data_IF_872314811407
#
_entry.id   IF_872314811407
#
_cell.length_a   1.000
_cell.length_b   1.000
_cell.length_c   1.000
_cell.angle_alpha   90.00
_cell.angle_beta   90.00
_cell.angle_gamma   90.00
#
_symmetry.space_group_name_H-M   'P 1'
#
loop_
_entity.id
_entity.type
_entity.pdbx_description
1 polymer ?
#
# COMPACT_ATOMS: atom_id res chain seq x y z
N UNK A 1 -36.56 1.78 4.13
CA UNK A 1 -35.41 0.06 4.74
C UNK A 1 -33.98 1.06 5.44
N UNK A 2 -34.43 1.26 6.88
CA UNK A 2 -33.33 1.92 8.03
C UNK A 2 -34.31 1.73 8.81
N UNK A 3 -33.29 0.31 9.64
CA UNK A 3 -33.50 0.66 11.36
C UNK A 3 -34.26 -0.64 11.38
N UNK A 4 -34.48 -2.28 11.03
CA UNK A 4 -34.25 -3.14 12.18
C UNK A 4 -33.08 -3.34 13.07
N UNK A 5 -33.39 -3.14 13.99
CA UNK A 5 -31.95 -3.51 15.18
C UNK A 5 -31.31 -4.40 14.36
N UNK A 6 -30.21 -4.26 14.64
CA UNK A 6 -28.81 -5.72 14.22
C UNK A 6 -29.21 -6.37 14.82
N UNK A 7 -29.37 -7.81 14.47
CA UNK A 7 -29.27 -9.19 15.62
C UNK A 7 -28.20 -8.53 16.42
N UNK A 8 -28.42 -8.58 18.19
CA UNK A 8 -28.02 -8.59 18.84
C UNK A 8 -26.58 -9.74 19.49
N UNK A 9 -26.88 -10.87 18.68
CA UNK A 9 -25.62 -11.98 18.89
C UNK A 9 -24.87 -11.60 17.61
N UNK A 10 -25.19 -11.14 16.84
CA UNK A 10 -23.86 -10.73 15.20
C UNK A 10 -23.38 -9.59 15.63
N UNK A 11 -23.88 -8.00 16.58
CA UNK A 11 -23.14 -7.45 17.45
C UNK A 11 -22.26 -7.84 18.08
N UNK A 12 -22.78 -8.86 19.34
CA UNK A 12 -22.12 -9.29 20.30
C UNK A 12 -20.57 -10.23 19.64
N UNK A 13 -21.02 -10.72 18.77
CA UNK A 13 -19.93 -11.44 17.80
C UNK A 13 -18.60 -10.19 17.33
N UNK A 14 -19.08 -9.70 16.45
CA UNK A 14 -17.96 -8.21 16.01
C UNK A 14 -17.94 -7.61 17.11
N UNK A 15 -18.05 -7.48 18.50
CA UNK A 15 -18.09 -6.36 19.82
C UNK A 15 -16.58 -7.97 19.93
N UNK A 16 -17.16 -9.00 20.45
CA UNK A 16 -16.04 -9.84 21.33
C UNK A 16 -14.54 -9.96 20.15
N UNK A 17 -14.65 -10.18 18.49
CA UNK A 17 -14.00 -10.14 17.39
C UNK A 17 -12.93 -8.78 17.28
N UNK A 18 -14.07 -7.77 17.66
CA UNK A 18 -12.69 -6.52 18.07
C UNK A 18 -12.10 -6.43 19.30
N UNK A 19 -12.53 -6.77 20.33
CA UNK A 19 -12.09 -6.62 21.53
C UNK A 19 -10.61 -8.14 21.15
N UNK A 20 -10.76 -8.95 20.80
CA UNK A 20 -9.45 -9.75 20.56
C UNK A 20 -8.49 -8.88 19.70
N UNK A 21 -8.85 -8.76 18.37
CA UNK A 21 -8.26 -8.03 17.76
C UNK A 21 -7.16 -7.18 18.43
N UNK A 22 -8.16 -6.16 19.29
CA UNK A 22 -7.59 -5.11 20.31
C UNK A 22 -6.61 -5.74 21.40
N UNK A 23 -6.40 -6.89 21.85
CA UNK A 23 -5.73 -7.43 23.25
C UNK A 23 -4.84 -8.19 22.02
N UNK A 24 -4.56 -8.79 20.54
CA UNK A 24 -3.86 -8.75 19.95
C UNK A 24 -2.68 -7.65 19.90
N UNK A 25 -2.69 -6.63 19.69
CA UNK A 25 -2.29 -5.63 19.12
C UNK A 25 -1.65 -4.95 20.82
N UNK A 26 -2.54 -4.44 21.23
CA UNK A 26 -1.91 -4.37 22.97
C UNK A 26 -0.74 -5.21 23.80
N UNK A 27 -0.61 -6.31 23.22
CA UNK A 27 0.48 -7.91 23.54
C UNK A 27 1.30 -7.46 21.99
N UNK A 28 1.19 -6.95 21.17
CA UNK A 28 2.13 -7.32 19.64
C UNK A 28 3.60 -7.14 20.20
N UNK A 29 4.65 -6.44 21.14
CA UNK A 29 5.43 -6.14 21.88
C UNK A 29 6.46 -7.35 21.99
N UNK A 30 5.20 -8.14 23.47
CA UNK A 30 5.65 -9.25 24.08
C UNK A 30 6.07 -10.56 22.91
N UNK A 31 4.57 -10.37 22.30
CA UNK A 31 4.66 -11.71 21.39
C UNK A 31 5.85 -11.79 20.27
N UNK A 32 6.24 -10.40 19.79
CA UNK A 32 6.98 -10.33 18.74
C UNK A 32 8.58 -10.72 20.09
N UNK A 33 8.62 -10.30 20.77
CA UNK A 33 10.03 -10.51 21.59
C UNK A 33 9.93 -12.26 21.82
N UNK A 34 8.62 -12.80 22.21
CA UNK A 34 8.58 -14.36 22.34
C UNK A 34 9.14 -15.25 20.67
N UNK A 35 7.92 -14.28 20.02
CA UNK A 35 8.98 -14.99 18.55
C UNK A 35 10.18 -14.61 17.83
N UNK A 36 10.63 -14.04 18.38
CA UNK A 36 12.13 -13.73 18.19
C UNK A 36 12.81 -14.50 19.03
N UNK A 37 12.86 -14.97 19.83
CA UNK A 37 13.75 -15.73 21.16
C UNK A 37 13.03 -17.17 20.47
N UNK A 38 11.67 -17.33 19.88
CA UNK A 38 11.75 -18.87 19.73
C UNK A 38 12.55 -19.38 18.15
N UNK A 39 12.31 -18.22 17.37
CA UNK A 39 12.99 -18.10 16.15
C UNK A 39 14.66 -18.60 16.21
N UNK A 40 15.14 -17.71 17.26
CA UNK A 40 16.71 -18.23 17.50
C UNK A 40 17.22 -19.55 17.82
N UNK A 41 16.14 -19.73 18.91
CA UNK A 41 16.33 -21.21 19.51
C UNK A 41 15.51 -22.27 18.64
N UNK A 42 14.91 -21.90 17.63
CA UNK A 42 14.88 -23.32 16.44
C UNK A 42 15.39 -23.08 15.42
N UNK A 43 16.65 -21.74 15.31
CA UNK A 43 17.26 -22.08 14.28
C UNK A 43 18.73 -22.97 14.55
N UNK A 44 18.74 -22.31 15.88
CA UNK A 44 19.76 -23.17 16.71
C UNK A 44 19.54 -25.21 16.66
N UNK A 45 18.34 -25.03 16.94
CA UNK A 45 17.80 -26.51 16.71
C UNK A 45 17.72 -27.42 15.53
N UNK A 46 17.46 -26.32 14.47
CA UNK A 46 17.64 -26.75 12.97
C UNK A 46 19.05 -27.23 11.91
N UNK A 47 20.34 -26.76 12.80
CA UNK A 47 21.07 -26.70 12.25
C UNK A 47 21.40 -26.49 10.83
N UNK A 48 20.78 -25.45 10.11
CA UNK A 48 20.39 -24.72 9.18
C UNK A 48 21.64 -24.30 8.78
N UNK A 49 22.94 -24.88 8.01
CA UNK A 49 24.20 -24.61 7.41
C UNK A 49 23.72 -23.40 6.44
N UNK A 50 24.21 -22.51 6.45
CA UNK A 50 24.71 -21.63 5.26
C UNK A 50 25.02 -22.48 4.37
N UNK A 51 24.27 -22.85 3.34
CA UNK A 51 24.88 -24.00 2.27
C UNK A 51 26.44 -23.51 1.19
N UNK A 52 26.90 -24.54 2.01
CA UNK A 52 29.13 -24.60 1.19
C UNK A 52 29.01 -24.07 -0.21
N UNK A 53 29.04 -22.97 -0.37
CA UNK A 53 28.96 -22.68 -1.98
C UNK A 53 30.30 -22.61 -2.54
N UNK A 54 30.52 -23.53 -3.62
CA UNK A 54 31.61 -23.55 -4.75
C UNK A 54 31.23 -23.21 -5.45
N UNK A 55 32.52 -22.16 -6.16
CA UNK A 55 32.33 -21.12 -7.23
C UNK A 55 32.22 -22.53 -8.53
N UNK A 56 31.60 -22.25 -9.33
CA UNK A 56 31.62 -23.16 -11.01
C UNK A 56 32.36 -22.29 -11.88
N UNK A 57 33.74 -22.83 -12.49
CA UNK A 57 34.29 -22.23 -13.46
C UNK A 57 33.21 -22.17 -14.83
N UNK A 58 33.58 -21.05 -15.40
CA UNK A 58 32.91 -21.32 -16.99
C UNK A 58 33.74 -21.63 -17.86
N UNK A 59 33.65 -22.51 -18.87
CA UNK A 59 34.49 -23.21 -19.62
C UNK A 59 34.05 -22.75 -21.22
N UNK A 60 32.71 -22.27 -21.74
CA UNK A 60 32.61 -21.85 -22.62
C UNK A 60 31.41 -20.77 -22.05
N UNK A 61 30.98 -20.01 -23.30
CA UNK A 61 30.10 -19.10 -23.15
C UNK A 61 29.66 -18.74 -24.82
N UNK A 62 28.01 -18.33 -24.46
CA UNK A 62 27.96 -18.14 -26.07
C UNK A 62 26.67 -16.87 -26.48
N UNK A 63 26.85 -16.17 -26.69
CA UNK A 63 25.23 -15.42 -27.00
C UNK A 63 24.25 -15.30 -28.23
N UNK A 64 23.01 -15.27 -28.09
CA UNK A 64 22.66 -15.66 -29.53
C UNK A 64 22.48 -14.30 -30.75
N UNK A 65 22.64 -12.54 -29.80
CA UNK A 65 22.31 -11.40 -30.65
C UNK A 65 23.34 -10.92 -30.63
N UNK A 66 24.73 -11.39 -30.58
CA UNK A 66 25.76 -10.69 -30.55
C UNK A 66 26.48 -10.11 -29.32
N UNK A 67 25.87 -10.50 -27.95
CA UNK A 67 26.60 -9.75 -26.87
C UNK A 67 28.35 -10.79 -26.77
N UNK A 68 29.60 -9.76 -27.10
CA UNK A 68 30.42 -10.49 -26.43
C UNK A 68 30.66 -10.99 -24.86
N UNK A 69 30.46 -12.25 -24.67
CA UNK A 69 30.66 -12.48 -23.08
C UNK A 69 32.40 -13.14 -23.18
N UNK A 70 32.95 -12.14 -21.56
CA UNK A 70 34.48 -12.18 -21.40
C UNK A 70 34.01 -12.79 -19.43
N UNK A 71 34.91 -13.98 -20.20
CA UNK A 71 35.51 -14.65 -18.40
C UNK A 71 36.48 -13.56 -17.75
N UNK A 72 36.48 -13.22 -16.15
CA UNK A 72 37.17 -12.75 -15.72
C UNK A 72 37.70 -13.64 -14.18
N UNK A 73 38.78 -13.11 -14.19
CA UNK A 73 39.73 -14.30 -13.46
C UNK A 73 38.92 -14.26 -11.94
N UNK A 74 38.02 -13.93 -11.23
CA UNK A 74 37.36 -13.94 -10.10
C UNK A 74 36.25 -15.20 -10.34
N UNK A 75 36.52 -15.84 -12.07
CA UNK A 75 35.07 -16.61 -12.18
C UNK A 75 33.36 -16.29 -12.82
N UNK A 76 33.88 -15.05 -12.54
CA UNK A 76 32.28 -14.23 -12.70
C UNK A 76 32.75 -13.96 -14.60
N UNK A 77 31.42 -13.86 -15.46
CA UNK A 77 31.10 -13.52 -17.05
C UNK A 77 30.80 -11.99 -16.79
N UNK A 78 31.13 -11.41 -17.92
CA UNK A 78 31.13 -10.10 -18.16
C UNK A 78 30.45 -9.79 -19.38
N UNK A 79 29.23 -9.35 -19.76
CA UNK A 79 28.58 -8.88 -20.99
C UNK A 79 28.79 -8.06 -21.47
N UNK A 80 29.85 -7.47 -21.79
CA UNK A 80 29.31 -6.36 -22.85
C UNK A 80 27.79 -6.07 -23.88
N UNK A 81 27.02 -5.30 -23.99
CA UNK A 81 26.20 -4.55 -24.75
C UNK A 81 26.19 -4.91 -26.06
N UNK A 82 25.30 -6.08 -26.39
CA UNK A 82 24.62 -6.98 -27.70
C UNK A 82 23.48 -6.49 -28.18
N UNK A 83 22.63 -7.56 -28.59
CA UNK A 83 21.53 -7.17 -28.99
C UNK A 83 20.36 -6.87 -28.13
N UNK A 84 19.28 -6.68 -28.69
CA UNK A 84 18.03 -5.91 -27.31
C UNK A 84 17.82 -6.98 -26.20
N UNK A 85 17.94 -8.02 -26.91
CA UNK A 85 16.90 -9.30 -25.90
C UNK A 85 18.32 -10.70 -26.61
N UNK A 86 18.91 -11.28 -25.26
CA UNK A 86 19.72 -11.71 -25.37
C UNK A 86 19.85 -13.29 -24.63
N UNK A 87 20.38 -14.24 -25.04
CA UNK A 87 20.52 -15.49 -24.37
C UNK A 87 21.93 -16.27 -23.79
N UNK A 88 21.76 -15.84 -23.32
CA UNK A 88 23.32 -16.56 -22.61
C UNK A 88 23.46 -17.91 -21.91
N UNK A 89 24.27 -18.64 -23.55
CA UNK A 89 24.64 -20.26 -23.01
C UNK A 89 26.46 -20.24 -21.82
N UNK A 90 26.07 -20.53 -20.95
CA UNK A 90 27.71 -20.94 -20.20
C UNK A 90 27.67 -22.53 -19.86
N UNK A 91 28.75 -23.11 -20.24
CA UNK A 91 28.87 -24.73 -19.78
C UNK A 91 30.05 -23.71 -18.65
N UNK A 92 29.81 -24.36 -17.79
CA UNK A 92 30.68 -24.69 -16.66
C UNK A 92 31.51 -26.09 -16.04
N UNK A 93 32.33 -25.57 -15.20
CA UNK A 93 33.10 -27.14 -15.30
C UNK A 93 32.54 -28.38 -14.90
N UNK A 94 32.80 -29.46 -14.34
CA UNK A 94 32.14 -30.41 -13.64
C UNK A 94 32.27 -30.44 -12.17
N UNK A 95 30.90 -30.82 -11.29
CA UNK A 95 31.16 -30.05 -10.08
C UNK A 95 32.21 -31.83 -9.44
N UNK A 96 32.63 -31.00 -8.68
CA UNK A 96 33.44 -32.21 -7.90
C UNK A 96 32.81 -33.15 -6.30
N UNK A 97 31.61 -32.29 -6.38
CA UNK A 97 30.71 -33.24 -4.94
C UNK A 97 29.66 -32.85 -5.81
N UNK A 98 28.61 -34.22 -5.66
CA UNK A 98 27.02 -33.96 -6.01
C UNK A 98 26.44 -32.52 -5.74
N UNK A 99 26.00 -31.85 -6.91
CA UNK A 99 25.15 -30.64 -6.47
C UNK A 99 23.25 -30.47 -6.10
N UNK A 100 23.15 -29.93 -5.13
CA UNK A 100 22.00 -30.02 -4.81
C UNK A 100 21.31 -28.72 -5.11
N UNK A 101 22.03 -27.60 -5.50
CA UNK A 101 21.59 -26.01 -5.34
C UNK A 101 22.66 -25.59 -6.31
N UNK A 102 21.75 -25.03 -7.11
CA UNK A 102 22.57 -23.37 -7.79
C UNK A 102 22.65 -22.02 -6.97
N UNK A 103 23.58 -21.18 -7.20
CA UNK A 103 23.45 -20.09 -6.79
C UNK A 103 24.05 -19.06 -8.23
N UNK A 104 23.11 -18.62 -8.72
CA UNK A 104 23.45 -17.39 -9.46
C UNK A 104 23.84 -15.86 -8.89
N UNK A 105 24.80 -15.70 -8.93
CA UNK A 105 25.41 -14.08 -8.61
C UNK A 105 24.82 -13.15 -9.41
N UNK A 106 24.19 -11.66 -9.63
CA UNK A 106 24.21 -10.88 -10.60
C UNK A 106 25.54 -10.47 -9.48
N UNK A 107 26.69 -9.27 -10.06
CA UNK A 107 28.01 -8.69 -9.95
C UNK A 107 27.51 -7.15 -10.47
N UNK A 108 27.99 -6.34 -9.78
CA UNK A 108 28.21 -4.83 -10.06
C UNK A 108 29.93 -4.89 -11.20
N UNK A 109 30.04 -3.69 -11.79
CA UNK A 109 30.92 -4.01 -12.94
C UNK A 109 31.41 -2.33 -12.78
N UNK A 110 31.94 -2.01 -12.79
CA UNK A 110 32.58 -0.31 -13.22
C UNK A 110 32.40 -0.37 -14.77
N UNK A 111 32.88 -0.48 -15.67
CA UNK A 111 32.27 -0.62 -17.00
C UNK A 111 30.96 -0.51 -17.56
N UNK A 112 29.75 -1.10 -16.41
CA UNK A 112 28.31 -1.54 -16.49
C UNK A 112 27.28 -0.04 -15.78
N UNK A 113 26.26 -0.10 -17.01
CA UNK A 113 25.73 1.18 -16.45
C UNK A 113 24.97 1.71 -15.12
N UNK A 114 25.12 2.64 -14.52
CA UNK A 114 24.97 2.74 -13.31
C UNK A 114 26.08 2.04 -12.25
N UNK A 115 26.82 1.74 -12.61
CA UNK A 115 27.49 0.30 -11.89
C UNK A 115 26.83 -0.37 -11.20
N UNK A 116 26.04 -0.76 -11.94
CA UNK A 116 24.93 -1.85 -11.60
C UNK A 116 25.16 -3.49 -11.74
N UNK A 117 24.21 -4.30 -12.00
CA UNK A 117 24.51 -5.34 -12.25
C UNK A 117 23.90 -5.58 -13.36
N UNK A 118 23.09 -5.10 -13.94
CA UNK A 118 22.49 -5.09 -15.45
C UNK A 118 22.82 -4.07 -16.50
N UNK A 119 22.48 -4.52 -18.00
CA UNK A 119 22.94 -3.71 -19.27
C UNK A 119 21.67 -2.32 -18.82
N UNK A 120 20.61 -2.48 -18.32
CA UNK A 120 19.92 -1.29 -18.89
C UNK A 120 20.48 -0.09 -18.19
N UNK A 121 20.32 1.49 -18.65
CA UNK A 121 20.17 2.38 -18.30
C UNK A 121 20.56 2.50 -17.11
N UNK A 122 19.70 2.14 -16.18
CA UNK A 122 19.28 2.38 -14.37
C UNK A 122 20.16 1.10 -13.64
N UNK A 123 20.97 -0.04 -13.99
CA UNK A 123 21.81 -1.26 -13.52
C UNK A 123 20.86 -2.25 -13.81
N UNK A 124 19.49 -2.10 -14.04
CA UNK A 124 18.74 -3.07 -14.14
C UNK A 124 18.78 -4.06 -15.01
N UNK A 125 18.09 -5.33 -14.94
CA UNK A 125 17.89 -6.29 -15.60
C UNK A 125 16.45 -7.36 -15.77
N UNK A 126 16.35 -7.90 -16.69
CA UNK A 126 14.52 -8.90 -16.61
C UNK A 126 15.20 -9.76 -16.93
N UNK A 127 15.31 -10.75 -15.80
CA UNK A 127 15.95 -12.40 -16.55
C UNK A 127 14.40 -13.05 -16.49
N UNK A 128 14.19 -13.77 -17.37
CA UNK A 128 12.52 -14.34 -17.97
C UNK A 128 12.59 -15.82 -17.88
N UNK A 129 14.21 -16.44 -18.21
CA UNK A 129 14.01 -18.10 -17.77
C UNK A 129 15.70 -18.27 -17.18
N UNK A 130 15.78 -19.44 -16.59
CA UNK A 130 16.88 -20.16 -16.23
C UNK A 130 16.79 -21.71 -16.69
N UNK A 131 17.28 -22.05 -17.92
CA UNK A 131 17.54 -23.39 -17.86
C UNK A 131 18.50 -24.01 -17.48
N UNK A 132 18.52 -25.11 -16.79
CA UNK A 132 20.01 -26.01 -16.30
C UNK A 132 19.85 -27.09 -17.00
N UNK A 133 21.44 -27.80 -17.90
CA UNK A 133 21.47 -28.86 -18.08
C UNK A 133 23.04 -29.68 -17.60
N UNK A 134 22.84 -30.84 -17.80
CA UNK A 134 23.80 -31.79 -17.09
C UNK A 134 24.25 -33.31 -18.16
N UNK A 135 25.50 -33.01 -18.63
CA UNK A 135 25.15 -34.30 -19.61
C UNK A 135 24.45 -34.03 -20.80
N UNK A 136 24.02 -32.54 -21.05
CA UNK A 136 23.00 -32.38 -22.06
C UNK A 136 21.50 -33.00 -21.97
N UNK A 137 20.79 -33.25 -20.75
CA UNK A 137 19.61 -33.35 -20.18
C UNK A 137 19.52 -32.11 -19.05
N UNK A 138 17.96 -31.97 -19.40
CA UNK A 138 17.30 -30.79 -18.75
C UNK A 138 17.57 -31.41 -17.40
N UNK A 139 17.82 -30.50 -16.28
CA UNK A 139 17.60 -30.60 -14.64
C UNK A 139 16.81 -30.05 -14.24
N UNK A 140 15.86 -30.36 -13.36
CA UNK A 140 13.87 -29.63 -12.87
C UNK A 140 14.64 -29.01 -11.71
N UNK A 141 14.61 -28.00 -11.31
CA UNK A 141 14.65 -27.08 -10.62
C UNK A 141 13.10 -26.90 -9.47
N UNK A 142 13.64 -27.36 -8.35
CA UNK A 142 11.73 -27.64 -6.99
C UNK A 142 11.58 -26.27 -7.33
N UNK A 143 12.69 -25.06 -6.50
CA UNK A 143 11.82 -23.89 -6.29
C UNK A 143 13.48 -22.59 -6.56
N UNK A 144 13.03 -21.51 -6.86
CA UNK A 144 13.88 -20.77 -6.74
C UNK A 144 13.51 -19.43 -5.51
N UNK A 145 15.22 -18.82 -5.01
CA UNK A 145 14.68 -17.50 -4.44
C UNK A 145 15.75 -16.54 -4.01
N UNK A 146 15.62 -15.40 -4.14
CA UNK A 146 16.41 -14.24 -3.89
C UNK A 146 16.60 -13.63 -2.90
N UNK A 147 17.57 -12.88 -2.49
CA UNK A 147 17.68 -11.55 -1.58
C UNK A 147 16.94 -10.54 -1.87
N UNK A 148 16.71 -10.14 -3.44
CA UNK A 148 16.24 -8.89 -3.51
C UNK A 148 14.93 -9.39 -4.75
N UNK A 149 14.04 -8.38 -5.19
CA UNK A 149 13.44 -8.38 -6.17
C UNK A 149 12.16 -7.41 -6.09
N UNK A 150 12.08 -6.25 -7.53
CA UNK A 150 11.18 -5.68 -7.54
C UNK A 150 9.87 -6.32 -7.30
N UNK A 151 8.73 -5.79 -6.57
CA UNK A 151 7.46 -5.84 -6.36
C UNK A 151 6.94 -6.30 -7.73
N UNK A 152 6.54 -8.32 -7.45
CA UNK A 152 6.27 -8.80 -8.95
C UNK A 152 6.80 -9.42 -9.55
N UNK A 153 8.13 -9.35 -9.45
CA UNK A 153 9.09 -9.88 -10.45
C UNK A 153 10.24 -10.94 -9.36
N UNK A 154 9.75 -11.88 -8.57
CA UNK A 154 10.57 -12.65 -8.24
C UNK A 154 11.41 -13.56 -8.71
N UNK A 155 12.32 -14.33 -8.47
CA UNK A 155 13.42 -15.31 -8.89
C UNK A 155 12.01 -16.66 -8.96
N UNK A 156 10.86 -16.79 -8.27
CA UNK A 156 10.06 -18.17 -8.52
C UNK A 156 9.50 -18.24 -9.79
N UNK A 157 9.34 -16.96 -10.45
CA UNK A 157 9.19 -17.04 -12.16
C UNK A 157 9.88 -17.02 -13.07
N UNK A 158 11.33 -17.06 -12.73
CA UNK A 158 12.17 -17.60 -13.78
C UNK A 158 11.84 -19.35 -14.02
N UNK A 159 10.75 -20.08 -13.09
CA UNK A 159 10.42 -21.49 -13.13
C UNK A 159 8.83 -21.61 -13.95
N UNK A 160 8.25 -20.60 -14.17
CA UNK A 160 6.73 -20.77 -14.69
C UNK A 160 7.61 -20.94 -16.53
N UNK A 161 6.53 -21.44 -17.03
CA UNK A 161 6.21 -21.24 -18.51
C UNK A 161 6.12 -19.91 -19.58
N UNK A 162 6.21 -18.72 -18.73
CA UNK A 162 5.74 -17.25 -19.13
C UNK A 162 6.59 -16.91 -19.22
N UNK A 163 7.10 -16.33 -20.75
CA UNK A 163 8.20 -15.57 -21.23
C UNK A 163 8.21 -14.07 -21.44
N UNK A 164 7.40 -13.59 -20.68
CA UNK A 164 6.82 -12.07 -19.83
C UNK A 164 6.89 -11.93 -18.34
N UNK A 165 6.71 -12.85 -17.80
CA UNK A 165 6.96 -12.86 -16.34
C UNK A 165 8.88 -12.90 -16.42
N UNK A 166 9.43 -12.53 -15.18
CA UNK A 166 11.05 -12.62 -14.74
C UNK A 166 11.42 -12.20 -13.04
N UNK A 167 12.64 -12.57 -13.24
CA UNK A 167 12.91 -11.77 -12.24
C UNK A 167 13.97 -10.38 -12.48
N UNK A 168 13.82 -9.54 -11.63
CA UNK A 168 13.60 -7.84 -11.73
C UNK A 168 14.52 -7.43 -10.39
N UNK A 169 15.54 -6.73 -10.64
CA UNK A 169 15.77 -6.08 -9.01
C UNK A 169 15.65 -4.13 -8.97
N UNK A 170 14.99 -3.72 -9.60
CA UNK A 170 14.58 -2.43 -9.54
C UNK A 170 14.04 -2.16 -8.03
N UNK A 171 14.47 -0.80 -7.47
CA UNK A 171 13.98 -0.21 -6.30
C UNK A 171 12.90 0.65 -6.32
N UNK A 172 11.78 0.74 -5.98
CA UNK A 172 10.78 1.89 -5.95
C UNK A 172 9.88 1.42 -5.00
N UNK A 173 8.65 2.00 -4.87
CA UNK A 173 7.43 1.81 -4.01
C UNK A 173 6.93 0.58 -4.02
N UNK A 174 7.37 0.21 -2.88
CA UNK A 174 6.74 -1.80 -2.51
C UNK A 174 8.06 -2.50 -2.11
N UNK A 175 9.18 -1.70 -2.75
CA UNK A 175 10.49 -2.79 -2.35
C UNK A 175 10.84 -2.71 -0.87
N UNK A 176 11.27 -4.11 -0.39
CA UNK A 176 11.46 -4.16 1.18
C UNK A 176 12.34 -3.15 1.25
N UNK A 177 12.38 -2.67 2.89
CA UNK A 177 13.14 -2.08 3.43
C UNK A 177 14.65 -2.27 3.49
N UNK A 178 15.46 -1.04 2.88
CA UNK A 178 16.96 -1.24 2.72
C UNK A 178 17.53 -1.99 1.27
N UNK A 179 16.49 -2.20 0.38
CA UNK A 179 16.71 -2.72 -1.17
C UNK A 179 17.53 -1.93 -1.81
N UNK A 180 18.55 -2.12 -2.59
CA UNK A 180 19.55 -1.82 -3.32
C UNK A 180 19.66 -2.18 -4.37
N UNK A 181 19.72 -0.71 -5.49
CA UNK A 181 19.20 -1.18 -6.88
C UNK A 181 20.53 -1.87 -7.13
N UNK A 182 21.67 -1.05 -7.61
CA UNK A 182 22.75 -0.81 -8.36
C UNK A 182 23.96 -1.92 -7.04
N UNK A 183 23.68 -2.89 -6.46
CA UNK A 183 24.25 -3.97 -5.53
C UNK A 183 24.80 -5.24 -6.20
N UNK A 184 25.48 -5.98 -5.30
CA UNK A 184 25.22 -7.50 -5.68
C UNK A 184 24.20 -7.50 -5.58
N UNK A 185 23.56 -9.46 -6.31
CA UNK A 185 22.02 -9.55 -5.87
C UNK A 185 22.38 -11.32 -6.23
N UNK A 186 21.56 -12.58 -5.48
CA UNK A 186 21.40 -13.15 -6.01
C UNK A 186 20.46 -13.83 -5.90
N UNK A 187 19.94 -15.16 -6.59
CA UNK A 187 19.07 -16.18 -6.67
C UNK A 187 19.63 -17.64 -7.00
N UNK A 188 19.04 -18.70 -5.41
CA UNK A 188 19.01 -19.92 -5.57
C UNK A 188 17.87 -20.90 -6.10
N UNK A 189 18.62 -21.72 -6.57
CA UNK A 189 18.03 -22.80 -7.67
C UNK A 189 17.81 -23.77 -6.17
N UNK A 190 17.15 -24.47 -6.13
CA UNK A 190 17.44 -26.24 -4.84
C UNK A 190 16.67 -26.50 -6.38
N UNK A 191 17.88 -27.85 -6.48
CA UNK A 191 17.15 -28.90 -7.78
C UNK A 191 16.31 -29.78 -6.99
N UNK A 192 15.68 -30.47 -7.92
CA UNK A 192 14.66 -31.49 -7.60
C UNK A 192 15.28 -32.36 -7.63
N UNK A 193 16.11 -33.15 -7.80
CA UNK A 193 17.28 -34.08 -7.93
C UNK A 193 18.66 -33.34 -7.59
N UNK A 194 19.22 -34.13 -7.24
CA UNK A 194 21.04 -33.71 -7.02
C UNK A 194 21.42 -34.03 -8.54
N UNK A 195 22.16 -33.03 -9.14
CA UNK A 195 23.30 -33.14 -10.22
C UNK A 195 24.53 -34.64 -9.51
N UNK A 196 24.80 -35.48 -10.15
CA UNK A 196 25.98 -36.44 -9.23
C UNK A 196 27.38 -35.63 -10.13
N UNK A 197 28.37 -36.00 -9.07
CA UNK A 197 29.78 -36.14 -9.94
C UNK A 197 30.54 -36.57 -10.47
N UNK A 198 29.52 -37.04 -11.67
CA UNK A 198 30.01 -37.94 -13.07
C UNK A 198 31.41 -37.27 -13.81
N UNK A 199 31.62 -36.10 -13.79
CA UNK A 199 32.57 -35.98 -14.72
C UNK A 199 32.05 -34.85 -15.57
N UNK A 200 30.80 -34.93 -15.91
CA UNK A 200 29.89 -34.39 -17.23
C UNK A 200 29.48 -32.53 -16.33
N UNK A 201 30.00 -31.37 -17.45
CA UNK A 201 29.29 -30.09 -17.02
C UNK A 201 28.38 -29.94 -16.92
N UNK A 202 27.91 -28.80 -16.47
CA UNK A 202 26.68 -28.05 -16.37
C UNK A 202 26.76 -27.16 -17.42
N UNK A 203 25.50 -27.26 -18.01
CA UNK A 203 24.72 -25.80 -18.69
C UNK A 203 24.14 -24.90 -18.13
N UNK A 204 24.18 -23.71 -18.07
CA UNK A 204 23.31 -23.13 -17.52
C UNK A 204 22.90 -21.57 -18.87
N UNK A 205 21.49 -21.79 -19.02
CA UNK A 205 21.28 -20.96 -19.90
C UNK A 205 20.18 -19.68 -19.81
N UNK A 206 20.95 -18.75 -19.64
CA UNK A 206 20.36 -16.75 -18.98
C UNK A 206 19.13 -16.73 -19.96
N UNK A 207 17.72 -16.60 -19.98
CA UNK A 207 17.05 -15.92 -20.94
C UNK A 207 16.57 -14.44 -20.32
N UNK A 208 16.17 -13.30 -21.63
CA UNK A 208 16.04 -11.93 -21.64
C UNK A 208 15.11 -11.76 -22.58
N UNK A 209 14.03 -12.07 -22.14
CA UNK A 209 12.76 -12.10 -23.51
C UNK A 209 12.27 -11.34 -23.73
N UNK A 210 11.94 -9.94 -22.76
CA UNK A 210 10.65 -9.49 -22.58
C UNK A 210 10.88 -8.42 -22.55
N UNK A 211 11.85 -7.57 -22.36
CA UNK A 211 12.21 -5.82 -22.28
C UNK A 211 13.84 -5.92 -23.18
N UNK A 212 13.80 -4.81 -23.85
CA UNK A 212 14.91 -4.18 -24.88
C UNK A 212 16.09 -3.62 -23.67
N UNK A 213 17.09 -4.59 -23.99
CA UNK A 213 18.58 -3.87 -23.63
C UNK A 213 18.62 -4.09 -21.81
N UNK A 214 17.40 -4.88 -21.05
CA UNK A 214 17.66 -5.53 -19.64
C UNK A 214 18.08 -6.82 -19.55
N UNK A 215 19.40 -6.80 -20.15
CA UNK A 215 19.91 -8.42 -19.95
C UNK A 215 20.73 -8.24 -19.16
N UNK A 216 21.22 -9.13 -18.07
CA UNK A 216 22.07 -9.50 -17.14
C UNK A 216 23.71 -8.81 -17.72
N UNK A 217 24.83 -7.92 -17.24
CA UNK A 217 25.89 -7.09 -17.21
C UNK A 217 27.31 -8.33 -16.61
N UNK A 218 26.96 -8.57 -15.67
CA UNK A 218 27.93 -9.69 -14.92
C UNK A 218 27.51 -10.21 -14.45
N UNK A 219 27.82 -11.54 -14.32
CA UNK A 219 26.99 -12.93 -13.14
C UNK A 219 28.23 -14.01 -12.71
N UNK A 220 27.93 -15.12 -11.61
CA UNK A 220 28.83 -16.00 -11.69
C UNK A 220 27.90 -17.25 -11.32
N UNK A 221 28.25 -18.12 -11.56
CA UNK A 221 27.57 -19.76 -10.66
C UNK A 221 28.32 -20.34 -9.94
N UNK A 222 27.80 -20.33 -8.56
CA UNK A 222 28.31 -21.14 -7.60
C UNK A 222 27.33 -22.34 -7.54
N UNK A 223 27.58 -23.75 -6.90
CA UNK A 223 27.34 -24.58 -6.09
C UNK A 223 27.32 -25.32 -5.07
N UNK A 224 25.83 -25.84 -4.75
CA UNK A 224 26.32 -26.44 -2.80
C UNK A 224 25.68 -28.07 -3.42
N UNK A 225 26.31 -29.15 -2.52
CA UNK A 225 25.78 -30.14 -1.83
C UNK A 225 24.54 -30.26 -1.25
N UNK A 226 24.22 -29.18 -0.59
CA UNK A 226 23.23 -28.41 0.09
C UNK A 226 21.96 -27.89 -0.51
N UNK A 227 21.22 -27.97 0.56
CA UNK A 227 19.73 -27.20 0.12
C UNK A 227 20.36 -25.82 0.59
N UNK A 228 20.34 -24.67 0.07
CA UNK A 228 19.88 -23.27 0.51
C UNK A 228 19.28 -22.84 1.62
N UNK A 229 19.83 -22.28 2.76
CA UNK A 229 18.97 -21.67 3.46
C UNK A 229 18.18 -20.63 2.75
N UNK A 230 16.81 -20.80 3.04
CA UNK A 230 15.97 -19.85 2.67
C UNK A 230 16.45 -18.63 2.74
N UNK A 231 16.82 -17.59 1.81
CA UNK A 231 17.39 -16.47 1.70
C UNK A 231 16.98 -15.41 2.76
N UNK A 232 15.29 -15.05 2.35
CA UNK A 232 14.50 -14.07 3.87
C UNK A 232 14.87 -14.39 5.07
N UNK A 233 15.05 -15.80 5.21
CA UNK A 233 15.36 -16.35 6.76
C UNK A 233 16.66 -15.53 7.09
N UNK A 234 17.53 -16.09 6.15
CA UNK A 234 19.52 -15.69 6.64
C UNK A 234 19.02 -13.62 7.47
N UNK A 235 18.50 -12.82 6.25
CA UNK A 235 18.40 -11.41 6.63
C UNK A 235 17.34 -11.65 7.87
N UNK A 236 16.03 -12.48 8.30
CA UNK A 236 15.57 -12.13 9.52
C UNK A 236 16.67 -12.93 10.73
N UNK A 237 17.77 -13.76 10.52
CA UNK A 237 18.56 -13.86 11.51
C UNK A 237 19.81 -13.21 11.66
N UNK A 238 20.03 -12.35 10.33
CA UNK A 238 21.44 -11.12 11.01
C UNK A 238 20.97 -10.70 11.98
N UNK A 239 19.88 -9.87 11.65
CA UNK A 239 19.24 -9.01 12.64
C UNK A 239 18.77 -9.60 14.11
N UNK A 240 17.88 -10.31 14.03
CA UNK A 240 17.76 -11.15 15.49
C UNK A 240 19.30 -11.57 16.18
N UNK A 241 20.46 -11.46 15.44
CA UNK A 241 21.51 -11.91 16.32
C UNK A 241 22.44 -10.95 16.51
N UNK A 242 21.75 -9.69 16.07
CA UNK A 242 22.54 -8.15 16.83
C UNK A 242 21.54 -8.23 18.29
N UNK A 243 22.52 -7.84 19.17
CA UNK A 243 22.13 -7.10 20.59
C UNK A 243 20.43 -6.39 20.06
N UNK A 244 19.37 -6.53 21.13
CA UNK A 244 18.50 -6.08 20.92
C UNK A 244 18.75 -4.09 21.55
N UNK A 245 19.72 -3.82 21.85
CA UNK A 245 19.92 -2.34 22.01
C UNK A 245 20.84 -1.84 20.93
N UNK A 246 21.41 -2.60 20.54
CA UNK A 246 22.37 -1.95 18.99
C UNK A 246 21.60 -2.08 17.70
N UNK A 247 20.56 -2.42 17.74
CA UNK A 247 19.32 -2.46 16.54
C UNK A 247 19.07 -1.10 15.90
N UNK A 248 19.08 -0.93 14.31
CA UNK A 248 18.91 0.50 14.31
C UNK A 248 17.26 0.25 14.17
N UNK A 249 17.00 1.98 13.59
CA UNK A 249 15.79 1.70 13.47
C UNK A 249 14.59 0.91 12.56
N UNK A 250 15.78 0.69 11.13
CA UNK A 250 15.69 0.63 10.29
C UNK A 250 15.14 -1.40 10.61
N UNK A 251 16.30 -2.24 11.34
CA UNK A 251 16.17 -3.31 11.67
C UNK A 251 15.15 -3.58 12.98
N UNK A 252 14.40 -2.78 13.80
CA UNK A 252 13.27 -2.47 14.38
C UNK A 252 12.29 -2.83 13.66
N UNK A 253 12.15 -2.09 12.55
CA UNK A 253 11.13 -2.12 11.74
C UNK A 253 11.02 -3.08 10.55
N UNK A 254 12.15 -3.77 10.24
CA UNK A 254 12.32 -4.78 9.35
C UNK A 254 11.63 -5.79 10.51
N UNK A 255 12.21 -6.30 11.64
CA UNK A 255 11.49 -7.07 12.60
C UNK A 255 9.93 -7.26 12.75
N UNK A 256 9.42 -5.76 13.35
CA UNK A 256 8.33 -5.75 13.72
C UNK A 256 7.29 -6.18 12.35
N UNK A 257 8.08 -5.75 10.87
CA UNK A 257 7.06 -6.16 9.62
C UNK A 257 7.09 -7.86 9.71
N UNK A 258 8.36 -8.82 9.64
CA UNK A 258 8.60 -10.17 9.28
C UNK A 258 7.63 -10.67 10.74
N UNK A 259 7.48 -9.98 11.63
CA UNK A 259 6.67 -10.79 13.42
C UNK A 259 5.29 -10.27 12.62
N UNK A 260 4.67 -9.44 11.77
CA UNK A 260 3.25 -9.17 11.35
C UNK A 260 3.05 -9.70 10.25
N UNK A 261 4.04 -10.99 9.83
CA UNK A 261 3.69 -11.96 8.70
C UNK A 261 3.26 -12.83 9.35
N UNK A 262 4.49 -13.46 10.24
CA UNK A 262 4.34 -14.57 11.14
C UNK A 262 2.94 -14.53 12.21
N UNK A 263 2.80 -13.64 12.63
CA UNK A 263 1.20 -13.34 12.98
C UNK A 263 0.11 -13.67 13.14
N UNK A 264 -0.05 -15.49 12.94
CA UNK A 264 -0.85 -16.17 13.00
C UNK A 264 -2.22 -16.10 13.71
N UNK A 265 -2.21 -15.23 14.98
CA UNK A 265 -3.38 -14.91 15.99
C UNK A 265 -3.85 -13.74 15.61
N UNK A 266 -3.12 -12.45 15.33
CA UNK A 266 -3.79 -11.13 14.31
C UNK A 266 -4.49 -11.97 13.33
N UNK A 267 -3.99 -12.73 12.43
CA UNK A 267 -4.36 -13.01 11.17
C UNK A 267 -6.09 -13.73 11.38
N UNK A 268 -5.80 -14.41 12.41
CA UNK A 268 -7.20 -14.77 12.49
C UNK A 268 -7.96 -14.19 13.06
N UNK A 269 -7.93 -13.21 14.22
CA UNK A 269 -8.68 -12.74 14.88
C UNK A 269 -9.10 -11.22 13.64
N UNK A 270 -7.98 -10.94 12.53
CA UNK A 270 -8.64 -9.81 11.67
C UNK A 270 -9.78 -10.46 10.66
N UNK A 271 -9.56 -12.20 9.97
CA UNK A 271 -10.79 -12.60 9.84
C UNK A 271 -11.86 -12.54 10.53
N UNK A 272 -11.79 -12.80 11.34
CA UNK A 272 -13.06 -13.02 12.36
C UNK A 272 -14.35 -11.94 12.63
N UNK A 273 -12.45 -10.56 12.70
CA UNK A 273 -13.60 -9.12 12.63
C UNK A 273 -14.48 -9.00 11.02
N UNK A 274 -13.60 -9.76 9.81
CA UNK A 274 -14.15 -9.32 8.51
C UNK A 274 -15.53 -10.14 8.32
N UNK A 275 -15.59 -11.79 9.19
CA UNK A 275 -16.76 -12.17 8.93
C UNK A 275 -17.67 -12.13 9.87
N UNK A 276 -17.43 -11.74 10.90
CA UNK A 276 -18.40 -10.88 12.29
C UNK A 276 -19.38 -9.27 11.14
N UNK A 277 -18.18 -8.77 10.73
CA UNK A 277 -18.86 -7.98 9.99
C UNK A 277 -19.54 -8.32 8.48
N UNK A 278 -19.35 -9.37 7.76
CA UNK A 278 -20.20 -9.43 6.58
C UNK A 278 -21.39 -10.13 7.08
N UNK A 279 -21.49 -10.77 8.54
CA UNK A 279 -22.51 -11.06 9.03
C UNK A 279 -23.92 -10.30 9.27
N UNK A 280 -23.04 -9.30 9.61
CA UNK A 280 -24.23 -7.98 9.99
C UNK A 280 -24.52 -6.93 8.50
N UNK A 281 -24.37 -7.92 7.68
CA UNK A 281 -24.43 -6.77 6.22
C UNK A 281 -23.71 -6.12 6.27
N UNK A 282 -22.40 -6.06 6.14
CA UNK A 282 -21.26 -4.70 6.55
C UNK A 282 -21.14 -5.90 4.71
N UNK A 283 -20.98 -4.59 3.39
CA UNK A 283 -20.27 -5.03 2.46
C UNK A 283 -19.30 -5.23 2.41
N UNK A 284 -18.67 -4.70 1.01
CA UNK A 284 -17.23 -4.29 1.01
C UNK A 284 -17.36 -2.72 1.23
N UNK A 285 -16.48 -2.28 1.73
CA UNK A 285 -16.32 -0.70 2.84
C UNK A 285 -16.19 0.04 1.41
N UNK A 286 -17.23 0.41 0.98
CA UNK A 286 -17.19 1.76 -0.13
C UNK A 286 -16.77 3.32 0.41
N UNK A 287 -15.41 3.69 0.02
CA UNK A 287 -15.75 4.85 0.70
C UNK A 287 -16.35 6.07 0.29
N UNK A 288 -17.22 6.71 0.67
CA UNK A 288 -17.75 8.14 0.86
C UNK A 288 -17.14 9.21 1.29
N UNK A 289 -17.15 10.50 0.65
CA UNK A 289 -16.78 11.83 1.06
C UNK A 289 -17.80 11.83 2.09
N UNK A 290 -17.22 12.48 3.69
CA UNK A 290 -18.08 13.26 4.38
C UNK A 290 -17.55 14.17 4.73
N UNK A 291 -18.96 15.56 4.94
CA UNK A 291 -18.15 16.46 5.51
C UNK A 291 -17.96 16.84 6.52
N UNK A 292 -16.81 16.78 7.45
CA UNK A 292 -16.69 17.17 8.83
C UNK A 292 -15.75 18.49 9.02
N UNK A 293 -16.04 19.24 10.10
CA UNK A 293 -15.45 20.46 10.53
C UNK A 293 -13.17 19.84 11.30
N UNK A 294 -13.02 21.21 10.71
CA UNK A 294 -11.28 20.93 10.41
C UNK A 294 -11.12 21.53 12.27
N UNK A 295 -10.05 20.53 12.80
CA UNK A 295 -9.57 20.86 14.30
C UNK A 295 -9.38 22.14 14.51
N UNK A 296 -8.65 22.78 13.46
CA UNK A 296 -8.55 24.18 13.53
C UNK A 296 -9.26 24.95 12.70
N UNK A 297 -10.41 25.80 12.71
CA UNK A 297 -11.28 26.34 11.57
C UNK A 297 -10.25 27.49 10.84
N UNK A 298 -10.78 27.55 9.48
CA UNK A 298 -10.01 28.56 8.48
C UNK A 298 -10.76 29.94 8.76
N UNK A 299 -9.15 30.79 9.10
CA UNK A 299 -9.98 32.04 9.15
C UNK A 299 -10.44 32.55 7.99
N UNK A 300 -11.69 33.64 8.17
CA UNK A 300 -13.11 33.85 7.04
C UNK A 300 -12.70 35.54 7.13
N UNK A 301 -12.85 36.61 6.32
CA UNK A 301 -12.61 37.84 6.40
C UNK A 301 -13.93 38.23 5.33
N UNK A 302 -13.96 39.30 5.75
CA UNK A 302 -15.19 40.39 5.12
C UNK A 302 -14.42 40.67 3.20
N UNK A 303 -15.10 40.42 2.79
CA UNK A 303 -15.00 40.58 1.13
C UNK A 303 -15.22 41.94 0.89
N UNK A 304 -14.18 42.80 0.62
CA UNK A 304 -14.87 44.15 -0.02
C UNK A 304 -15.28 44.63 -1.23
N UNK A 305 -16.57 44.63 -1.46
CA UNK A 305 -17.67 44.42 -2.16
C UNK A 305 -17.49 43.08 -2.82
N UNK A 306 -17.60 42.23 -2.37
CA UNK A 306 -17.61 40.60 -2.43
C UNK A 306 -16.34 40.09 -3.59
N UNK A 307 -15.08 40.78 -3.80
CA UNK A 307 -13.97 40.62 -4.04
C UNK A 307 -13.41 39.37 -4.02
N UNK A 308 -13.16 38.23 -3.89
CA UNK A 308 -12.23 36.91 -3.03
C UNK A 308 -10.87 36.87 -2.78
N UNK A 309 -10.08 38.28 -3.67
CA UNK A 309 -8.75 38.44 -3.94
C UNK A 309 -8.59 39.54 -2.92
N UNK A 310 -9.68 40.16 -2.55
CA UNK A 310 -9.65 41.44 -1.41
C UNK A 310 -10.28 41.04 -0.01
N UNK A 311 -9.82 40.53 0.74
CA UNK A 311 -10.33 40.15 1.66
C UNK A 311 -10.03 41.26 2.72
N UNK A 312 -10.76 42.04 3.86
CA UNK A 312 -10.31 42.98 4.68
C UNK A 312 -9.43 42.62 5.87
N UNK A 313 -8.42 42.13 6.03
CA UNK A 313 -7.09 41.84 7.05
C UNK A 313 -7.82 43.32 8.49
N UNK A 314 -7.91 44.34 7.94
CA UNK A 314 -8.03 45.18 8.99
C UNK A 314 -8.76 45.08 10.39
N UNK A 315 -10.34 44.74 9.84
CA UNK A 315 -11.23 44.28 10.14
C UNK A 315 -11.34 43.37 10.84
N UNK A 316 -10.20 42.45 10.88
CA UNK A 316 -10.22 41.40 11.38
C UNK A 316 -10.79 39.71 10.83
N UNK A 317 -10.67 38.67 11.34
CA UNK A 317 -11.21 37.64 11.22
C UNK A 317 -13.17 37.68 11.58
N UNK A 318 -13.55 37.30 10.88
CA UNK A 318 -15.45 37.40 10.66
C UNK A 318 -15.89 35.47 11.71
N UNK A 319 -16.43 35.90 12.86
CA UNK A 319 -16.65 35.22 13.79
C UNK A 319 -18.10 34.65 13.28
N UNK A 320 -18.30 33.19 13.16
CA UNK A 320 -19.68 32.85 13.02
C UNK A 320 -20.97 33.90 13.77
N UNK A 321 -21.80 33.84 13.35
CA UNK A 321 -23.37 34.92 13.76
C UNK A 321 -24.07 34.98 12.68
N UNK A 322 -24.93 36.18 13.39
CA UNK A 322 -26.17 36.23 12.68
C UNK A 322 -26.37 37.68 12.08
N UNK A 323 -27.00 38.24 11.40
CA UNK A 323 -26.69 39.56 11.05
C UNK A 323 -27.21 40.30 13.15
N UNK A 324 -27.21 41.41 12.75
CA UNK A 324 -27.29 42.07 14.15
C UNK A 324 -29.11 42.87 14.42
N UNK A 325 -29.58 43.22 13.15
CA UNK A 325 -31.07 43.42 13.08
C UNK A 325 -31.82 42.42 13.03
N UNK A 326 -31.70 40.95 13.53
CA UNK A 326 -32.16 39.78 13.74
C UNK A 326 -31.90 39.38 15.33
N UNK A 327 -33.07 38.94 16.30
CA UNK A 327 -32.40 38.16 17.44
C UNK A 327 -31.41 37.24 17.14
N UNK A 328 -30.35 37.29 17.90
CA UNK A 328 -28.97 36.63 17.67
C UNK A 328 -29.09 35.45 18.25
N UNK A 329 -28.10 34.59 17.79
CA UNK A 329 -28.34 33.02 17.85
C UNK A 329 -28.93 32.56 19.54
N UNK A 330 -29.49 31.49 19.71
CA UNK A 330 -29.54 31.14 21.06
C UNK A 330 -28.46 29.62 21.13
N UNK A 331 -27.15 29.62 21.95
CA UNK A 331 -26.71 28.03 21.52
C UNK A 331 -25.13 28.62 22.15
N UNK A 332 -24.30 27.50 21.95
CA UNK A 332 -23.16 27.85 22.26
C UNK A 332 -22.38 28.76 22.53
N UNK A 333 -21.93 29.59 23.47
CA UNK A 333 -21.26 31.07 23.47
C UNK A 333 -19.68 30.52 23.01
N UNK A 334 -19.56 31.13 22.21
CA UNK A 334 -18.27 30.93 21.33
C UNK A 334 -17.97 30.05 19.86
N UNK A 335 -18.74 29.08 19.94
CA UNK A 335 -17.93 28.33 18.43
C UNK A 335 -19.95 27.87 17.97
N UNK A 336 -20.88 28.75 17.64
CA UNK A 336 -22.15 28.71 16.91
C UNK A 336 -21.40 27.58 15.29
N UNK A 337 -22.12 26.70 15.25
CA UNK A 337 -22.16 25.88 14.37
C UNK A 337 -23.70 25.75 13.30
N UNK A 338 -23.43 24.93 12.31
CA UNK A 338 -24.62 25.06 11.14
C UNK A 338 -26.14 24.12 11.74
N UNK A 339 -25.80 23.29 12.89
CA UNK A 339 -27.11 23.24 13.89
C UNK A 339 -27.80 23.74 14.69
N UNK A 340 -26.84 25.23 14.92
CA UNK A 340 -27.42 26.77 15.76
C UNK A 340 -27.89 27.06 14.95
N UNK A 341 -27.11 27.60 13.37
CA UNK A 341 -27.97 28.17 12.57
C UNK A 341 -29.75 27.42 12.20
N UNK A 342 -29.82 26.09 11.55
CA UNK A 342 -30.23 25.83 11.25
C UNK A 342 -32.10 25.58 12.25
N UNK A 343 -31.27 25.68 13.70
CA UNK A 343 -32.47 25.63 15.04
C UNK A 343 -33.17 27.76 14.59
N UNK A 344 -31.92 27.97 14.76
CA UNK A 344 -32.50 29.85 14.59
C UNK A 344 -33.44 30.00 13.46
N UNK A 345 -33.52 29.43 12.41
CA UNK A 345 -33.97 29.96 11.26
C UNK A 345 -35.37 29.68 12.00
N UNK A 346 -35.55 28.23 12.37
CA UNK A 346 -36.77 27.88 12.53
C UNK A 346 -37.28 27.96 13.94
N UNK A 347 -36.70 29.47 14.65
CA UNK A 347 -37.42 29.55 16.20
C UNK A 347 -39.10 30.25 16.34
N UNK A 348 -39.30 29.93 17.21
CA UNK A 348 -40.68 30.45 16.76
C UNK A 348 -41.33 32.18 16.97
N UNK A 349 -40.04 32.29 17.14
CA UNK A 349 -40.46 34.35 17.42
C UNK A 349 -39.14 34.35 16.09
N UNK A 350 -39.26 33.98 14.98
CA UNK A 350 -38.31 34.58 14.20
C UNK A 350 -38.69 35.36 13.13
N UNK A 351 -38.48 36.31 13.07
CA UNK A 351 -39.57 37.28 12.59
C UNK A 351 -39.80 37.10 10.71
N UNK A 352 -38.75 36.20 9.76
CA UNK A 352 -39.10 36.12 8.77
C UNK A 352 -39.52 35.36 8.32
N UNK A 353 -39.14 33.64 8.57
CA UNK A 353 -39.12 32.82 8.15
C UNK A 353 -40.28 32.22 8.03
N UNK A 354 -41.45 32.32 8.55
CA UNK A 354 -42.40 31.50 8.60
C UNK A 354 -43.41 32.44 8.11
N UNK A 355 -43.41 33.89 7.78
CA UNK A 355 -44.28 34.79 7.61
C UNK A 355 -43.71 34.42 5.85
N UNK A 356 -42.50 34.31 5.19
CA UNK A 356 -41.78 34.23 4.19
C UNK A 356 -42.16 32.96 3.42
N UNK A 357 -42.17 31.59 3.97
CA UNK A 357 -42.77 30.08 3.71
C UNK A 357 -44.10 30.56 3.78
N UNK A 358 -45.35 31.16 4.34
CA UNK A 358 -46.52 31.14 4.17
C UNK A 358 -46.95 31.81 3.04
N UNK A 359 -46.19 32.98 2.83
CA UNK A 359 -46.56 34.32 1.42
C UNK A 359 -46.20 33.11 -0.02
N UNK A 360 -44.88 32.19 0.61
CA UNK A 360 -44.96 31.59 -0.96
C UNK A 360 -45.95 30.40 -1.06
N UNK A 361 -46.57 29.82 -0.06
CA UNK A 361 -47.55 28.55 -0.29
C UNK A 361 -48.92 29.52 -0.44
N UNK A 362 -48.96 30.90 0.04
CA UNK A 362 -50.22 31.83 -0.63
C UNK A 362 -50.28 32.04 -1.57
N UNK A 363 -49.08 32.68 -2.35
CA UNK A 363 -48.96 32.59 -3.74
C UNK A 363 -48.82 31.39 -4.62
N UNK A 364 -48.50 30.22 -4.46
CA UNK A 364 -48.89 29.43 -5.27
C UNK A 364 -50.13 28.94 -5.42
N UNK A 365 -50.97 29.16 -3.87
CA UNK A 365 -52.54 28.58 -4.42
C UNK A 365 -53.19 29.61 -5.17
N UNK A 366 -52.82 31.21 -5.04
CA UNK A 366 -53.82 32.29 -5.23
C UNK A 366 -53.55 32.84 -6.42
N UNK A 367 -52.01 32.94 -7.12
CA UNK A 367 -51.27 33.54 -7.90
C UNK A 367 -50.48 34.64 -7.50
N UNK A 368 -50.89 35.44 -6.39
CA UNK A 368 -50.45 36.42 -5.96
C UNK A 368 -50.18 36.40 -4.28
N UNK A 369 -49.33 36.90 -3.74
CA UNK A 369 -48.46 36.45 -2.64
C UNK A 369 -49.83 37.85 -1.52
N UNK A 370 -49.64 37.48 -0.19
CA UNK A 370 -49.72 38.41 0.50
C UNK A 370 -48.66 40.01 0.53
N UNK A 371 -47.65 39.58 0.52
CA UNK A 371 -46.70 40.45 -0.05
C UNK A 371 -46.48 39.73 -1.67
N UNK A 372 -46.84 41.20 -2.28
CA UNK A 372 -46.53 40.99 -4.03
C UNK A 372 -45.09 40.58 -4.34
N UNK A 373 -44.07 41.26 -3.71
CA UNK A 373 -42.77 40.73 -3.83
C UNK A 373 -42.55 39.31 -3.02
N UNK A 374 -42.24 38.18 -3.85
CA UNK A 374 -42.01 37.47 -2.95
C UNK A 374 -40.56 36.63 -2.27
N UNK A 375 -39.52 37.69 -2.71
CA UNK A 375 -38.43 37.73 -2.52
C UNK A 375 -37.32 38.88 -1.36
N UNK A 376 -38.49 39.51 -1.44
CA UNK A 376 -38.48 40.67 -0.46
C UNK A 376 -39.42 41.62 0.20
N UNK A 377 -39.29 41.25 1.40
CA UNK A 377 -39.43 41.94 3.05
C UNK A 377 -38.91 42.78 3.62
N UNK A 378 -38.21 43.30 2.56
CA UNK A 378 -37.48 44.29 3.34
C UNK A 378 -37.75 45.62 2.74
N UNK A 379 -37.39 47.12 2.77
CA UNK A 379 -37.95 47.89 2.20
C UNK A 379 -37.79 48.29 0.98
N UNK A 380 -37.68 47.88 0.14
CA UNK A 380 -37.62 47.98 -1.39
C UNK A 380 -38.81 46.46 -1.66
N UNK A 381 -39.20 45.77 -0.83
CA UNK A 381 -40.60 45.17 -1.04
C UNK A 381 -41.91 45.83 -1.19
N UNK A 382 -42.86 44.73 -1.44
CA UNK A 382 -44.15 45.83 -0.82
C UNK A 382 -44.78 45.34 0.28
N UNK A 383 -45.87 45.84 0.84
CA UNK A 383 -46.25 45.91 1.71
C UNK A 383 -47.07 44.54 1.93
N UNK A 384 -47.26 44.24 2.92
CA UNK A 384 -48.56 42.88 2.72
C UNK A 384 -50.28 43.75 2.72
N UNK A 385 -50.66 42.90 2.39
CA UNK A 385 -51.99 43.62 1.87
C UNK A 385 -53.01 43.40 2.88
N UNK A 386 -52.47 42.09 3.79
CA UNK A 386 -53.42 41.89 4.79
C UNK A 386 -52.20 41.62 5.90
N UNK A 387 -51.41 42.22 6.72
CA UNK A 387 -50.47 42.41 7.52
C UNK A 387 -51.25 41.57 8.89
N UNK A 388 -52.50 41.58 9.18
CA UNK A 388 -52.68 40.47 10.34
C UNK A 388 -52.81 39.23 9.73
N UNK A 389 -53.43 38.96 8.79
CA UNK A 389 -53.63 37.62 8.04
C UNK A 389 -52.21 36.88 8.42
N UNK A 390 -51.23 37.29 7.64
CA UNK A 390 -50.08 37.13 7.06
C UNK A 390 -49.60 36.59 8.69
N UNK A 391 -49.37 37.59 10.21
CA UNK A 391 -49.20 37.35 11.17
C UNK A 391 -49.74 36.20 11.40
N UNK A 392 -50.99 35.91 11.49
CA UNK A 392 -51.76 34.84 11.83
C UNK A 392 -51.82 33.61 11.17
N UNK A 393 -51.30 33.62 10.01
CA UNK A 393 -50.90 32.18 9.27
C UNK A 393 -49.33 32.02 9.80
N UNK A 394 -48.76 32.60 10.09
CA UNK A 394 -47.33 32.69 10.11
C UNK A 394 -47.58 32.09 11.88
N UNK A 395 -48.19 32.31 12.62
CA UNK A 395 -48.15 31.62 13.60
C UNK A 395 -48.66 29.86 13.81
N UNK A 396 -49.90 30.11 13.00
CA UNK A 396 -50.34 29.20 13.01
C UNK A 396 -49.90 28.07 12.53
N UNK A 397 -49.35 28.59 11.00
CA UNK A 397 -48.06 27.19 10.74
C UNK A 397 -46.91 26.92 11.72
N UNK A 398 -46.30 27.64 12.73
CA UNK A 398 -45.14 27.17 13.37
C UNK A 398 -46.20 26.39 14.37
N UNK A 399 -47.20 26.94 15.35
CA UNK A 399 -47.83 26.03 16.31
C UNK A 399 -48.06 24.91 15.61
N UNK A 400 -48.91 24.59 14.48
CA UNK A 400 -48.88 23.09 13.48
C UNK A 400 -47.64 22.57 13.08
N UNK A 401 -46.45 22.72 13.93
CA UNK A 401 -45.08 21.77 13.54
C UNK A 401 -44.50 22.45 12.42
N UNK A 402 -44.85 23.08 11.41
CA UNK A 402 -44.28 23.59 10.08
C UNK A 402 -45.55 22.72 9.12
N UNK A 403 -46.21 22.15 9.29
CA UNK A 403 -46.78 21.49 8.44
C UNK A 403 -47.46 21.74 7.32
N UNK A 404 -46.58 21.13 5.89
CA UNK A 404 -47.25 21.73 4.61
C UNK A 404 -48.11 20.77 4.43
N UNK A 405 -48.53 19.25 5.04
CA UNK A 405 -49.73 18.75 4.30
C UNK A 405 -51.14 19.19 5.40
#
# INVERSE_FOLDING_TARGET
MLLDRPDPAKVKALDDAQAALAALERSKAKRQEAWERDSLANREKSGASAADWSPLKPLAFSAVDGATLTALDDGSVLAAKGGPREIYTVRLEAPRQPVAALRLRVLTDDSLPSRGPGLAGNGNFVLTRVDIRHGGRPVAVASAQEDHAQPGFSAALLLDDDPATGWAINVGKGSAPGAKMNAPHEAHFLLAEPIPADGQPIEVVLRHEVNDYYNIGRFAVDASPAAPATLGVEKLFSVLSLDPAGRSADDKKYLATEFDKADAGKRRAIAAVSAAKKALGFGETVKTMVMRDLAEPRETFLLVRGDFLRPDTEGGPLTAGVPAIFPGLAGNPGHPDRLDLAKWLVRPDHPLTPRVTVNRVWMRYFGKGLVATENDFGTQGAYPTHAELLDWLSRWFVENGWSMK
#
